data_IF_062684816250
#
_entry.id   IF_062684816250
#
_cell.length_a   1.000
_cell.length_b   1.000
_cell.length_c   1.000
_cell.angle_alpha   90.00
_cell.angle_beta   90.00
_cell.angle_gamma   90.00
#
_symmetry.space_group_name_H-M   'P 1'
#
loop_
_entity.id
_entity.type
_entity.pdbx_description
1 polymer ?
#
# COMPACT_ATOMS: atom_id res chain seq x y z
N UNK A 1 3.93 5.33 -4.86
CA UNK A 1 5.27 3.90 -4.41
C UNK A 1 4.74 3.25 -3.57
N UNK A 2 4.52 2.18 -3.40
CA UNK A 2 4.35 0.78 -2.63
C UNK A 2 5.01 0.36 -2.21
N UNK A 3 5.37 -0.47 -0.97
CA UNK A 3 6.81 -0.95 -0.75
C UNK A 3 6.32 -2.48 -0.49
N UNK A 4 6.52 -3.56 -1.26
CA UNK A 4 5.52 -4.95 -1.18
C UNK A 4 6.94 -5.87 -0.45
N UNK A 5 6.79 -6.28 1.32
CA UNK A 5 7.64 -7.45 1.40
C UNK A 5 7.71 -8.61 0.91
N UNK A 6 8.62 -9.21 0.14
CA UNK A 6 8.81 -10.63 -0.34
C UNK A 6 9.41 -11.24 0.95
N UNK A 7 8.92 -12.28 0.66
CA UNK A 7 9.01 -13.58 1.21
C UNK A 7 10.18 -14.67 -0.17
N UNK A 8 10.76 -15.74 0.42
CA UNK A 8 10.68 -16.67 -0.55
C UNK A 8 9.66 -17.50 -0.78
N UNK A 9 9.69 -18.32 -1.76
CA UNK A 9 8.36 -19.14 -2.59
C UNK A 9 8.85 -20.56 -1.59
N UNK A 10 7.68 -20.97 -1.37
CA UNK A 10 7.30 -22.11 -0.91
C UNK A 10 8.12 -23.96 -2.01
N UNK A 11 8.88 -24.96 -1.39
CA UNK A 11 9.46 -25.43 -1.95
C UNK A 11 8.73 -26.04 -3.25
N UNK A 12 7.47 -26.39 -3.40
CA UNK A 12 7.10 -26.88 -4.25
C UNK A 12 7.00 -25.59 -5.88
N UNK A 13 6.17 -24.30 -5.03
CA UNK A 13 6.76 -23.25 -5.98
C UNK A 13 8.38 -22.54 -6.88
N UNK A 14 9.03 -23.23 -5.72
CA UNK A 14 10.24 -23.24 -5.82
C UNK A 14 10.59 -24.20 -7.25
N UNK A 15 10.63 -25.80 -6.97
CA UNK A 15 10.70 -26.45 -7.99
C UNK A 15 9.68 -26.31 -9.12
N UNK A 16 8.76 -25.89 -9.57
CA UNK A 16 8.16 -25.85 -10.24
C UNK A 16 8.47 -24.58 -11.77
N UNK A 17 9.40 -23.45 -10.35
CA UNK A 17 10.28 -22.46 -11.23
C UNK A 17 11.72 -23.32 -11.42
N UNK A 18 12.29 -23.51 -11.29
CA UNK A 18 13.37 -24.03 -11.23
C UNK A 18 12.95 -25.36 -12.85
N UNK A 19 11.98 -26.24 -12.91
CA UNK A 19 12.03 -27.22 -14.08
C UNK A 19 11.37 -26.31 -15.21
N UNK A 20 10.70 -24.54 -15.24
CA UNK A 20 10.21 -24.07 -16.06
C UNK A 20 11.18 -23.02 -16.24
N UNK A 21 12.13 -22.91 -15.96
CA UNK A 21 13.22 -21.80 -16.24
C UNK A 21 14.74 -22.43 -16.70
N UNK A 22 14.85 -23.43 -16.48
CA UNK A 22 16.63 -24.46 -16.58
C UNK A 22 15.89 -25.34 -17.88
N UNK A 23 14.71 -25.17 -18.47
CA UNK A 23 14.81 -25.96 -19.88
C UNK A 23 15.35 -25.68 -20.92
N UNK A 24 15.13 -26.56 -21.70
CA UNK A 24 15.25 -25.73 -23.32
C UNK A 24 14.17 -24.76 -24.07
N UNK A 25 12.48 -24.79 -23.54
CA UNK A 25 11.65 -24.24 -24.10
C UNK A 25 11.49 -23.04 -23.15
N UNK A 26 11.42 -21.87 -24.32
CA UNK A 26 11.65 -20.80 -23.65
C UNK A 26 9.82 -20.50 -24.05
N UNK A 27 8.97 -20.23 -22.98
CA UNK A 27 7.65 -20.26 -23.54
C UNK A 27 7.89 -18.27 -23.84
N UNK A 28 6.55 -18.19 -24.45
CA UNK A 28 6.70 -16.09 -25.36
C UNK A 28 5.07 -15.94 -24.53
N UNK A 29 5.24 -15.07 -24.07
CA UNK A 29 3.97 -14.24 -23.50
C UNK A 29 3.06 -14.04 -24.35
N UNK A 30 1.62 -14.13 -24.29
CA UNK A 30 0.85 -13.39 -25.65
C UNK A 30 0.61 -11.58 -25.12
N UNK A 31 0.83 -11.03 -26.00
CA UNK A 31 0.27 -9.69 -25.88
C UNK A 31 -0.93 -9.63 -26.02
N UNK A 32 -1.55 -9.02 -24.14
CA UNK A 32 -3.19 -8.66 -24.13
C UNK A 32 -3.07 -6.91 -24.02
N UNK A 33 -2.04 -6.58 -23.95
CA UNK A 33 -2.68 -4.77 -24.05
C UNK A 33 -1.46 -4.41 -25.01
N UNK A 34 -1.77 -3.34 -25.68
CA UNK A 34 -1.07 -2.01 -26.06
C UNK A 34 -0.92 -1.03 -24.87
N UNK A 35 0.59 -0.55 -25.54
CA UNK A 35 0.64 0.76 -24.76
C UNK A 35 -0.08 2.05 -24.64
N UNK A 36 -0.99 1.84 -26.12
CA UNK A 36 -2.31 3.03 -25.63
C UNK A 36 -3.22 2.77 -24.39
N UNK A 37 -3.72 0.71 -24.63
CA UNK A 37 -4.40 0.44 -24.12
C UNK A 37 -3.75 0.79 -22.52
N UNK A 38 -2.67 0.76 -21.84
CA UNK A 38 -1.93 0.87 -20.48
C UNK A 38 -2.07 2.62 -20.27
N UNK A 39 -2.33 3.46 -21.41
CA UNK A 39 -2.15 4.94 -21.04
C UNK A 39 -3.66 5.13 -20.64
N UNK A 40 -4.65 4.31 -21.45
CA UNK A 40 -5.90 4.61 -21.35
C UNK A 40 -6.27 4.28 -19.72
N UNK A 41 -6.09 2.77 -19.30
CA UNK A 41 -6.29 2.55 -18.52
C UNK A 41 -5.86 3.33 -17.20
N UNK A 42 -4.42 3.92 -17.26
CA UNK A 42 -3.80 5.03 -16.42
C UNK A 42 -4.61 6.17 -16.21
N UNK A 43 -5.33 6.81 -17.52
CA UNK A 43 -6.06 7.53 -17.06
C UNK A 43 -7.47 7.09 -16.09
N UNK A 44 -7.81 6.18 -16.55
CA UNK A 44 -9.12 5.65 -15.94
C UNK A 44 -8.88 5.44 -14.23
N UNK A 45 -7.59 5.20 -13.84
CA UNK A 45 -7.50 5.11 -12.54
C UNK A 45 -7.36 7.00 -11.77
N UNK A 46 -7.06 7.55 -12.65
CA UNK A 46 -7.57 9.02 -12.45
C UNK A 46 -8.64 9.67 -12.57
N UNK A 47 -9.76 9.17 -13.46
CA UNK A 47 -11.06 9.56 -13.34
C UNK A 47 -12.19 8.73 -12.15
N UNK A 48 -11.86 7.68 -11.61
CA UNK A 48 -12.48 7.22 -10.96
C UNK A 48 -13.32 8.10 -9.83
N UNK A 49 -14.21 7.97 -9.59
CA UNK A 49 -14.82 8.78 -8.12
C UNK A 49 -14.29 8.52 -7.14
N UNK A 50 -14.51 8.94 -6.03
CA UNK A 50 -14.15 8.70 -4.65
C UNK A 50 -14.71 9.35 -3.71
N UNK A 51 -16.17 8.42 -2.94
CA UNK A 51 -16.53 8.61 -2.05
C UNK A 51 -16.27 9.98 -0.91
N UNK A 52 -16.82 10.42 -0.07
CA UNK A 52 -16.10 11.83 1.11
C UNK A 52 -15.43 10.65 2.00
N UNK A 53 -16.21 9.83 2.31
CA UNK A 53 -15.81 8.76 3.53
C UNK A 53 -14.00 8.17 3.42
N UNK A 54 -13.72 7.76 2.08
CA UNK A 54 -12.64 7.42 1.98
C UNK A 54 -11.72 8.56 1.50
N UNK A 55 -11.99 9.80 1.32
CA UNK A 55 -10.93 10.73 1.22
C UNK A 55 -10.83 11.07 3.09
N UNK A 56 -11.20 11.06 3.40
CA UNK A 56 -11.88 11.57 5.25
C UNK A 56 -11.10 10.94 5.78
N UNK A 57 -10.96 9.38 5.45
CA UNK A 57 -10.39 8.19 5.95
C UNK A 57 -9.19 8.09 5.69
N UNK A 58 -8.44 8.80 4.44
CA UNK A 58 -7.22 8.49 3.81
C UNK A 58 -6.35 9.49 4.95
N UNK A 59 -7.20 10.84 5.00
CA UNK A 59 -6.85 12.01 5.68
C UNK A 59 -6.38 11.56 7.26
N UNK A 60 -7.35 11.47 7.89
CA UNK A 60 -7.62 11.00 8.97
C UNK A 60 -6.21 9.69 9.29
N UNK A 61 -6.18 8.41 8.39
CA UNK A 61 -5.06 7.87 8.93
C UNK A 61 -3.48 8.38 8.99
N UNK A 62 -3.38 9.03 7.55
CA UNK A 62 -2.06 9.20 7.24
C UNK A 62 -1.85 11.16 7.97
N UNK A 63 -3.01 11.72 8.41
CA UNK A 63 -2.47 12.73 9.59
C UNK A 63 -2.09 11.77 11.45
N UNK A 64 -2.78 11.00 11.51
CA UNK A 64 -2.75 10.00 12.76
C UNK A 64 -1.78 9.39 12.86
N UNK A 65 -1.02 9.50 12.04
CA UNK A 65 0.33 8.82 11.84
C UNK A 65 1.93 9.85 11.88
N UNK A 66 1.36 11.11 12.26
CA UNK A 66 2.26 11.93 12.58
C UNK A 66 2.68 12.40 13.66
N UNK A 67 4.02 12.15 14.36
CA UNK A 67 4.32 13.02 15.72
C UNK A 67 3.39 13.95 16.29
N UNK A 68 2.93 15.18 15.58
CA UNK A 68 2.46 16.17 15.61
C UNK A 68 0.51 16.40 16.03
N UNK A 69 0.27 15.49 15.23
CA UNK A 69 -1.65 15.15 14.89
C UNK A 69 -1.40 13.42 15.16
N UNK A 70 -0.47 12.76 16.01
CA UNK A 70 -1.28 11.45 16.77
C UNK A 70 -1.92 10.95 16.88
N UNK A 71 -2.54 10.44 16.61
CA UNK A 71 -4.13 9.87 16.97
C UNK A 71 -4.38 8.90 18.25
N UNK A 72 -2.61 8.93 18.69
CA UNK A 72 -2.61 8.46 20.69
C UNK A 72 -1.23 8.82 20.49
N UNK A 73 -1.01 9.36 21.58
CA UNK A 73 0.46 10.01 22.24
C UNK A 73 1.50 8.95 22.52
N UNK A 74 1.50 7.62 22.65
CA UNK A 74 2.34 6.63 22.40
C UNK A 74 3.15 6.75 20.67
N UNK A 75 2.56 7.02 19.58
CA UNK A 75 3.04 6.98 17.77
C UNK A 75 3.86 8.33 18.46
N UNK A 76 3.41 9.61 18.95
CA UNK A 76 3.75 11.06 19.20
C UNK A 76 5.34 10.53 19.47
N UNK A 77 5.69 9.55 20.35
CA UNK A 77 7.06 9.55 21.16
C UNK A 77 7.94 8.44 19.88
N UNK A 78 6.89 7.47 19.49
CA UNK A 78 7.22 6.28 18.88
C UNK A 78 8.27 6.92 16.81
N UNK A 79 7.76 7.83 16.92
CA UNK A 79 8.17 8.42 15.19
C UNK A 79 8.58 9.43 15.58
N UNK A 80 9.72 9.33 14.45
CA UNK A 80 10.77 10.54 14.55
C UNK A 80 10.07 11.11 13.13
N UNK A 81 9.51 11.09 12.38
CA UNK A 81 8.87 11.83 11.83
C UNK A 81 7.39 10.48 10.66
N UNK A 82 6.27 11.50 10.41
CA UNK A 82 5.52 10.71 9.95
C UNK A 82 4.69 10.85 8.45
N UNK A 83 4.20 10.44 7.78
CA UNK A 83 3.53 10.21 6.24
C UNK A 83 3.21 11.73 5.92
N UNK A 84 3.63 12.24 4.55
CA UNK A 84 3.53 13.77 4.52
C UNK A 84 2.93 13.12 2.89
N UNK A 85 2.05 15.00 2.77
CA UNK A 85 1.03 14.76 1.64
C UNK A 85 1.18 13.73 0.62
N UNK A 86 2.35 13.19 -0.03
CA UNK A 86 2.42 12.71 -0.93
C UNK A 86 2.04 11.00 -0.82
N UNK A 87 1.92 10.23 0.65
CA UNK A 87 1.71 9.20 1.12
C UNK A 87 -0.42 9.61 0.88
N UNK A 88 -0.36 10.22 1.10
CA UNK A 88 -1.97 10.52 1.17
C UNK A 88 -2.32 10.72 -0.42
N UNK A 89 -1.75 11.20 -1.30
CA UNK A 89 -1.84 11.17 -2.97
C UNK A 89 -1.77 10.09 -3.25
N UNK A 90 -0.78 8.85 -2.71
CA UNK A 90 -0.48 7.61 -3.02
C UNK A 90 -1.17 6.69 -2.75
N UNK A 91 -1.87 6.45 -1.60
CA UNK A 91 -2.76 6.16 -1.04
C UNK A 91 -3.95 6.01 -1.94
N UNK A 92 -4.63 7.40 -1.83
CA UNK A 92 -5.89 7.56 -3.01
C UNK A 92 -5.52 6.92 -4.16
N UNK A 93 -4.63 7.25 -5.11
CA UNK A 93 -4.44 6.74 -6.32
C UNK A 93 -4.48 4.96 -6.29
N UNK A 94 -3.49 4.71 -5.35
CA UNK A 94 -3.90 3.23 -4.84
C UNK A 94 -5.02 2.54 -4.58
N UNK A 95 -6.16 3.29 -3.61
CA UNK A 95 -6.98 2.77 -3.42
C UNK A 95 -7.87 2.64 -5.29
N UNK A 96 -7.84 3.85 -5.95
CA UNK A 96 -8.90 4.07 -6.97
C UNK A 96 -7.98 2.81 -8.12
N UNK A 97 -7.02 2.50 -8.16
CA UNK A 97 -6.17 1.47 -8.99
C UNK A 97 -6.50 -0.14 -8.57
N UNK A 98 -6.72 -0.88 -7.25
CA UNK A 98 -7.44 -1.70 -6.75
C UNK A 98 -9.43 -1.66 -6.92
N UNK A 99 -10.04 -0.90 -6.85
CA UNK A 99 -11.01 -0.92 -6.97
C UNK A 99 -11.40 -0.89 -8.96
N UNK A 100 -10.48 -0.77 -9.38
CA UNK A 100 -10.85 -0.70 -10.57
C UNK A 100 -10.26 -2.35 -10.98
N UNK A 101 -9.12 -2.87 -10.37
CA UNK A 101 -9.05 -3.82 -10.63
C UNK A 101 -9.93 -5.20 -10.09
N UNK A 102 -10.37 -5.32 -9.08
CA UNK A 102 -11.94 -5.44 -8.65
C UNK A 102 -12.84 -5.32 -9.18
N UNK A 103 -13.49 -4.62 -10.75
CA UNK A 103 -14.15 -4.71 -11.47
C UNK A 103 -15.49 -3.45 -10.79
N UNK A 104 -15.13 -2.39 -9.59
CA UNK A 104 -15.74 -1.42 -8.73
C UNK A 104 -15.55 -0.28 -9.54
N UNK A 105 -16.63 0.31 -9.70
CA UNK A 105 -16.53 1.50 -9.64
C UNK A 105 -16.08 3.22 -8.88
N UNK A 106 -15.95 2.58 -7.78
CA UNK A 106 -15.51 3.51 -6.38
C UNK A 106 -15.04 2.64 -5.29
N UNK A 107 -13.58 3.08 -4.86
CA UNK A 107 -13.22 2.99 -3.55
C UNK A 107 -13.84 2.73 -2.48
N UNK A 108 -13.52 1.78 -1.41
CA UNK A 108 -14.36 1.58 0.00
C UNK A 108 -13.16 1.86 0.58
N UNK A 109 -13.11 1.67 1.91
CA UNK A 109 -13.03 1.88 2.98
C UNK A 109 -11.65 0.63 3.75
N UNK A 110 -12.06 -0.35 2.89
CA UNK A 110 -11.27 -1.45 2.41
C UNK A 110 -10.03 -1.92 1.81
N UNK A 111 -10.29 -1.34 0.97
CA UNK A 111 -9.16 -0.43 -0.13
C UNK A 111 -8.13 0.02 0.63
N UNK A 112 -8.15 0.98 1.71
CA UNK A 112 -7.80 2.05 2.45
C UNK A 112 -6.72 1.24 3.10
N UNK A 113 -7.48 0.35 4.73
CA UNK A 113 -7.05 -0.54 5.16
C UNK A 113 -5.59 -1.30 4.62
N UNK A 114 -6.08 -2.42 3.50
CA UNK A 114 -5.46 -3.02 2.43
C UNK A 114 -4.35 -2.48 2.32
N UNK A 115 -4.86 -1.50 1.74
CA UNK A 115 -3.13 -0.26 1.03
C UNK A 115 -2.47 0.23 2.39
N UNK A 116 -2.72 0.61 3.27
CA UNK A 116 -2.31 1.34 4.47
C UNK A 116 -0.74 1.41 4.33
N UNK A 117 -0.36 -0.22 4.69
CA UNK A 117 1.03 -0.69 4.73
C UNK A 117 1.69 -0.47 3.75
N UNK A 118 1.71 -1.19 2.54
CA UNK A 118 2.55 -0.90 1.37
C UNK A 118 2.32 0.22 0.73
N UNK A 119 1.61 1.30 1.18
CA UNK A 119 1.72 2.81 1.00
C UNK A 119 2.68 3.29 2.28
N UNK A 120 2.42 3.21 3.29
CA UNK A 120 2.99 4.02 4.58
C UNK A 120 4.19 3.28 5.03
N UNK A 121 4.40 2.35 4.84
CA UNK A 121 5.48 1.46 5.62
C UNK A 121 7.08 2.42 5.80
N UNK A 122 7.27 2.71 3.63
CA UNK A 122 8.46 3.05 4.06
C UNK A 122 8.43 5.01 4.21
N UNK A 123 7.65 5.81 4.31
CA UNK A 123 7.24 6.96 4.41
C UNK A 123 7.13 7.41 5.87
N UNK A 124 7.35 6.59 7.13
CA UNK A 124 7.55 6.56 8.30
C UNK A 124 8.79 6.46 8.76
N UNK A 125 9.58 6.78 9.94
CA UNK A 125 10.35 6.55 10.78
C UNK A 125 10.31 6.52 12.20
N UNK A 126 10.78 5.05 12.82
CA UNK A 126 10.75 5.19 14.56
C UNK A 126 11.47 5.60 14.84
N UNK A 127 11.46 6.15 16.52
CA UNK A 127 12.59 7.17 16.92
C UNK A 127 13.87 5.96 17.64
N UNK A 128 14.64 6.26 17.97
CA UNK A 128 15.53 5.50 18.17
C UNK A 128 15.45 4.32 19.04
N UNK A 129 14.65 5.16 20.67
CA UNK A 129 14.10 4.03 21.91
C UNK A 129 13.01 3.10 21.04
N UNK A 130 12.28 3.53 20.41
CA UNK A 130 11.10 2.76 19.71
C UNK A 130 12.24 1.75 18.94
N UNK A 131 12.77 1.43 18.20
CA UNK A 131 13.52 1.20 17.86
C UNK A 131 14.15 0.18 18.45
N UNK A 132 15.00 0.35 19.97
CA UNK A 132 15.70 -0.41 20.66
C UNK A 132 14.89 -1.28 21.36
N UNK A 133 13.28 -0.93 21.28
CA UNK A 133 12.24 -1.40 22.04
C UNK A 133 11.71 -2.21 21.41
N UNK A 134 12.24 -2.69 19.84
CA UNK A 134 11.75 -3.83 18.76
C UNK A 134 10.17 -3.47 18.23
N UNK A 135 9.58 -2.62 18.28
CA UNK A 135 8.39 -1.42 17.59
C UNK A 135 8.63 -1.93 15.91
N UNK A 136 7.89 -1.87 14.98
CA UNK A 136 7.43 -1.86 13.85
C UNK A 136 6.64 -1.10 13.14
N UNK A 137 6.94 0.14 12.24
CA UNK A 137 6.17 0.64 11.83
C UNK A 137 4.94 -0.12 11.19
N UNK A 138 4.86 -1.01 10.42
CA UNK A 138 3.91 -2.14 10.25
C UNK A 138 2.65 -2.43 11.12
N UNK A 139 3.10 -2.60 12.66
CA UNK A 139 2.44 -2.51 13.60
C UNK A 139 1.78 -1.51 14.20
N UNK A 140 2.13 -0.07 14.24
CA UNK A 140 1.44 0.84 14.13
C UNK A 140 0.88 1.36 13.49
N UNK A 141 1.13 1.23 12.04
CA UNK A 141 -0.02 1.21 10.90
C UNK A 141 -1.54 0.11 10.78
N UNK A 142 -1.04 -1.07 11.12
CA UNK A 142 -2.01 -1.90 11.53
C UNK A 142 -3.08 -1.51 12.67
N UNK A 143 -2.35 -1.05 13.92
CA UNK A 143 -3.28 -0.46 15.08
C UNK A 143 -3.46 0.98 14.62
N UNK A 144 -3.38 1.55 13.68
CA UNK A 144 -4.34 3.06 13.28
C UNK A 144 -5.19 2.34 12.14
N UNK A 145 -4.90 1.43 11.42
CA UNK A 145 -6.31 0.82 10.61
C UNK A 145 -7.43 0.41 11.33
N UNK A 146 -7.06 -0.57 12.41
CA UNK A 146 -8.19 -0.84 13.08
C UNK A 146 -8.94 0.72 14.48
N UNK A 147 -7.94 1.45 14.73
CA UNK A 147 -8.70 2.17 15.26
C UNK A 147 -9.78 3.76 14.49
N UNK A 148 -9.24 3.76 12.77
CA UNK A 148 -9.44 5.21 12.81
C UNK A 148 -10.60 4.63 11.29
N UNK A 149 -10.42 3.66 10.89
CA UNK A 149 -11.58 3.12 9.84
C UNK A 149 -12.21 2.00 10.36
#
# INVERSE_FOLDING_TARGET
MLRIALTFPERDAERDMLLQTTGAVTASAPTLLTPADLIEAQSLVRRLPVGEKVLEAILTLVRGLRPETAYKPEIGTSLLYGPGPRAAQALMLACRAQALLDGRLAPSLDDVAELAEPVLAHRMALSFPARAAGQKVEALIASAVEALL
#
